data_IF_056052587123
#
_entry.id   IF_056052587123
#
_cell.length_a   1.000
_cell.length_b   1.000
_cell.length_c   1.000
_cell.angle_alpha   90.00
_cell.angle_beta   90.00
_cell.angle_gamma   90.00
#
_symmetry.space_group_name_H-M   'P 1'
#
loop_
_entity.id
_entity.type
_entity.pdbx_description
1 polymer ?
#
# COMPACT_ATOMS: atom_id res chain seq x y z
N UNK A 1 0.61 -12.24 6.78
CA UNK A 1 1.06 -11.51 7.72
C UNK A 1 2.15 -10.19 7.70
N UNK A 2 2.73 -10.49 6.89
CA UNK A 2 4.02 -9.35 7.04
C UNK A 2 3.53 -8.02 6.23
N UNK A 3 2.93 -7.94 5.11
CA UNK A 3 1.96 -7.55 4.38
C UNK A 3 0.78 -6.41 5.40
N UNK A 4 0.51 -6.89 6.27
CA UNK A 4 -0.33 -6.07 7.24
C UNK A 4 0.54 -4.54 8.02
N UNK A 5 1.44 -5.35 8.22
CA UNK A 5 2.52 -4.77 9.47
C UNK A 5 4.10 -4.21 8.58
N UNK A 6 4.03 -3.86 6.81
CA UNK A 6 4.96 -3.49 6.43
C UNK A 6 5.19 -2.19 6.13
N UNK A 7 6.60 -1.25 5.89
CA UNK A 7 6.75 0.16 6.19
C UNK A 7 5.65 0.82 5.27
N UNK A 8 5.23 0.40 4.07
CA UNK A 8 4.17 0.96 3.36
C UNK A 8 2.60 0.95 3.84
N UNK A 9 2.43 -0.34 5.04
CA UNK A 9 1.30 -0.18 5.05
C UNK A 9 0.74 0.78 6.59
N UNK A 10 2.41 0.87 7.21
CA UNK A 10 2.01 1.03 8.69
C UNK A 10 2.19 2.88 8.28
N UNK A 11 2.96 3.02 7.14
CA UNK A 11 2.79 4.69 6.77
C UNK A 11 1.39 4.91 5.96
N UNK A 12 1.04 4.57 5.67
CA UNK A 12 -0.25 4.60 5.03
C UNK A 12 -1.50 5.17 6.02
N UNK A 13 -1.27 3.86 7.17
CA UNK A 13 -1.85 4.24 8.74
C UNK A 13 -1.65 5.64 9.26
N UNK A 14 -0.55 5.84 9.65
CA UNK A 14 0.21 6.89 10.05
C UNK A 14 -0.39 8.08 9.46
N UNK A 15 -0.57 8.10 8.32
CA UNK A 15 -1.08 9.53 7.45
C UNK A 15 -2.81 9.47 7.39
N UNK A 16 -3.15 8.31 7.53
CA UNK A 16 -4.67 8.37 7.76
C UNK A 16 -5.31 8.78 9.44
N UNK A 17 -4.06 8.99 10.35
CA UNK A 17 -4.58 9.90 11.39
C UNK A 17 -3.50 11.12 11.63
N UNK A 18 -3.14 11.53 10.24
CA UNK A 18 -2.27 12.65 10.28
C UNK A 18 -1.28 12.61 11.41
N UNK A 19 -0.37 11.75 11.40
CA UNK A 19 0.71 11.34 12.62
C UNK A 19 1.99 12.25 12.01
N UNK A 20 2.13 12.47 11.08
CA UNK A 20 3.76 13.18 10.34
C UNK A 20 3.00 14.48 10.92
N UNK A 21 2.13 15.39 11.03
CA UNK A 21 1.79 16.90 11.44
C UNK A 21 2.25 17.05 13.09
N UNK A 22 2.59 15.79 13.55
CA UNK A 22 2.58 15.88 15.15
C UNK A 22 4.15 15.45 15.51
N UNK A 23 4.75 14.90 14.59
CA UNK A 23 6.65 14.46 14.50
C UNK A 23 7.27 15.53 14.62
N UNK A 24 7.80 16.34 15.62
CA UNK A 24 9.47 17.14 15.81
C UNK A 24 10.55 16.52 14.92
N UNK A 25 10.83 17.17 14.00
CA UNK A 25 12.17 16.72 12.89
C UNK A 25 12.96 17.89 13.18
N UNK A 26 14.16 17.20 12.88
CA UNK A 26 15.48 18.03 13.07
C UNK A 26 15.50 19.11 11.24
N UNK A 27 15.92 20.16 11.44
CA UNK A 27 15.84 21.01 10.12
C UNK A 27 15.72 20.57 8.63
N UNK A 28 16.87 19.56 8.90
CA UNK A 28 17.34 18.67 7.77
C UNK A 28 16.39 17.73 6.77
N UNK A 29 15.80 16.54 8.14
CA UNK A 29 14.70 16.27 7.91
C UNK A 29 13.47 17.15 7.26
N UNK A 30 13.01 18.06 8.02
CA UNK A 30 11.88 18.97 7.59
C UNK A 30 12.28 19.55 6.18
N UNK A 31 13.22 20.05 5.69
CA UNK A 31 13.36 20.72 4.52
C UNK A 31 13.26 19.41 3.29
N UNK A 32 13.84 18.05 3.80
CA UNK A 32 13.79 17.25 2.49
C UNK A 32 12.06 15.99 2.50
N UNK A 33 11.50 17.11 3.47
CA UNK A 33 10.21 16.34 3.36
C UNK A 33 9.73 14.67 4.47
N UNK A 34 10.63 14.71 4.96
CA UNK A 34 10.85 14.12 6.35
C UNK A 34 9.49 13.30 7.20
N UNK A 35 8.38 14.51 7.54
CA UNK A 35 6.77 13.99 7.56
C UNK A 35 5.81 13.24 6.67
N UNK A 36 6.61 13.26 5.28
CA UNK A 36 5.68 12.53 4.44
C UNK A 36 6.47 11.22 3.89
N UNK A 37 7.65 10.87 4.57
CA UNK A 37 8.33 9.97 4.34
C UNK A 37 8.03 8.59 4.68
N UNK A 38 7.48 7.36 3.80
CA UNK A 38 6.80 6.59 4.46
C UNK A 38 7.82 5.99 6.02
N UNK A 39 9.36 5.82 5.88
CA UNK A 39 10.15 4.93 6.97
C UNK A 39 9.97 5.81 8.27
N UNK A 40 10.09 7.25 7.98
CA UNK A 40 9.83 7.78 8.99
C UNK A 40 8.43 7.90 9.89
N UNK A 41 7.34 7.83 9.34
CA UNK A 41 6.37 7.89 9.63
C UNK A 41 5.70 6.37 10.09
N UNK A 42 6.08 5.91 9.29
CA UNK A 42 5.92 4.16 9.63
C UNK A 42 6.59 3.74 11.55
N UNK A 43 7.59 4.27 11.46
CA UNK A 43 8.52 4.20 12.92
C UNK A 43 8.14 5.19 13.66
N UNK A 44 7.34 6.20 13.42
CA UNK A 44 6.68 6.99 14.65
C UNK A 44 5.66 6.24 15.07
N UNK A 45 4.31 5.76 14.18
CA UNK A 45 3.46 4.69 14.29
C UNK A 45 3.81 3.61 15.02
N UNK A 46 5.03 2.57 14.90
CA UNK A 46 5.24 1.77 15.61
C UNK A 46 5.74 2.26 17.16
N UNK A 47 6.55 3.46 17.18
CA UNK A 47 6.40 4.03 18.89
C UNK A 47 5.62 4.72 19.37
N UNK A 48 4.18 4.90 18.43
CA UNK A 48 2.98 6.06 19.40
C UNK A 48 2.19 4.25 19.81
N UNK A 49 2.29 2.74 18.74
CA UNK A 49 1.73 1.96 19.45
C UNK A 49 2.86 1.41 20.99
N UNK A 50 3.88 1.45 20.88
CA UNK A 50 4.85 0.97 22.21
C UNK A 50 4.19 1.66 23.14
N UNK A 51 4.59 2.85 23.10
CA UNK A 51 4.05 3.68 24.16
C UNK A 51 2.76 3.87 24.81
N UNK A 52 1.84 3.47 23.99
CA UNK A 52 0.64 3.30 24.36
C UNK A 52 0.57 1.75 25.33
N UNK A 53 1.27 0.92 24.60
CA UNK A 53 1.82 -0.35 25.72
C UNK A 53 2.17 -0.27 27.18
N UNK A 54 3.45 0.57 27.04
CA UNK A 54 4.01 0.98 28.49
C UNK A 54 2.91 1.88 28.97
N UNK A 55 2.10 2.92 28.63
CA UNK A 55 1.79 3.75 29.13
C UNK A 55 0.09 2.82 30.08
N UNK A 56 -0.32 1.94 29.02
CA UNK A 56 -1.72 1.38 29.17
C UNK A 56 -1.93 0.34 28.95
N UNK A 57 -0.73 -0.44 28.76
CA UNK A 57 -0.37 -2.31 28.97
C UNK A 57 -0.96 -2.85 27.53
N UNK A 58 -1.39 -3.75 27.89
CA UNK A 58 -1.57 -4.65 26.07
C UNK A 58 -2.99 -4.46 25.59
N UNK A 59 -4.09 -4.14 27.00
CA UNK A 59 -5.25 -4.12 26.12
C UNK A 59 -5.82 -2.55 25.59
N UNK A 60 -4.86 -1.54 25.98
CA UNK A 60 -4.61 -0.05 25.22
C UNK A 60 -4.68 0.02 23.70
N UNK A 61 -3.13 -0.96 23.85
CA UNK A 61 -2.20 -1.06 22.53
C UNK A 61 -3.04 -2.00 21.90
N UNK A 62 -3.73 -3.10 21.92
CA UNK A 62 -4.79 -3.82 21.31
C UNK A 62 -5.90 -3.17 20.65
N UNK A 63 -6.67 -2.20 21.26
CA UNK A 63 -7.49 -1.40 20.80
C UNK A 63 -6.91 -0.75 20.13
N UNK A 64 -5.73 0.06 20.53
CA UNK A 64 -5.29 0.98 19.22
C UNK A 64 -4.98 0.52 17.63
N UNK A 65 -4.55 -0.75 17.90
CA UNK A 65 -4.36 -1.28 16.54
C UNK A 65 -5.17 -1.81 16.07
N UNK A 66 -6.48 -2.56 16.93
CA UNK A 66 -7.61 -2.79 16.08
C UNK A 66 -8.51 -2.05 15.37
N UNK A 67 -8.40 -0.74 16.11
CA UNK A 67 -9.16 0.52 15.36
C UNK A 67 -8.35 1.33 14.30
N UNK A 68 -7.21 1.43 14.35
CA UNK A 68 -6.38 1.93 13.40
C UNK A 68 -5.07 1.59 12.10
N UNK A 69 -5.30 0.55 12.83
CA UNK A 69 -4.04 -0.69 11.87
C UNK A 69 -4.51 -1.40 11.01
N UNK A 70 -5.53 -2.23 11.61
CA UNK A 70 -6.81 -3.51 11.30
C UNK A 70 -8.03 -3.03 10.74
N UNK A 71 -8.46 -1.81 10.87
CA UNK A 71 -9.65 -1.68 10.65
C UNK A 71 -10.08 -1.75 9.17
N UNK A 72 -9.34 -2.04 8.15
CA UNK A 72 -9.36 -2.42 6.66
C UNK A 72 -8.67 -3.44 5.96
N UNK A 73 -8.66 -4.56 7.21
CA UNK A 73 -7.79 -5.98 6.36
C UNK A 73 -8.07 -6.46 5.34
N UNK A 74 -9.45 -6.67 4.81
CA UNK A 74 -9.92 -6.97 3.59
C UNK A 74 -9.35 -6.29 2.15
N UNK A 75 -9.29 -5.47 2.21
CA UNK A 75 -8.64 -4.15 1.25
C UNK A 75 -7.14 -3.89 1.60
N UNK A 76 -6.93 -4.08 2.63
CA UNK A 76 -5.12 -4.34 2.61
C UNK A 76 -4.75 -5.90 2.55
N UNK A 77 -5.29 -6.62 2.55
CA UNK A 77 -4.83 -8.15 2.22
C UNK A 77 -5.38 -7.89 0.46
N UNK A 78 -6.17 -7.63 -0.04
CA UNK A 78 -6.65 -7.85 -1.61
C UNK A 78 -5.43 -7.25 -1.98
N UNK A 79 -4.40 -5.45 -1.79
CA UNK A 79 -4.09 -4.87 -2.28
C UNK A 79 -2.58 -5.73 -1.91
N UNK A 80 -2.12 -6.16 -1.33
CA UNK A 80 -0.75 -6.57 -1.10
C UNK A 80 -0.62 -8.11 -2.39
N UNK A 81 -1.78 -8.82 -1.93
CA UNK A 81 -2.18 -9.87 -2.38
C UNK A 81 -2.49 -10.01 -3.97
N UNK A 82 -2.86 -8.37 -4.44
CA UNK A 82 -3.47 -8.65 -5.95
C UNK A 82 -3.01 -9.33 -7.09
N UNK A 83 -1.64 -8.93 -7.02
CA UNK A 83 -0.81 -10.09 -8.55
C UNK A 83 -1.61 -11.63 -8.32
N UNK A 84 -1.62 -12.48 -7.27
CA UNK A 84 -1.79 -13.54 -6.84
C UNK A 84 -3.37 -13.84 -7.31
N UNK A 85 -4.31 -12.66 -6.21
CA UNK A 85 -5.67 -13.06 -6.66
C UNK A 85 -5.92 -12.76 -8.11
N UNK A 86 -5.69 -12.06 -8.58
CA UNK A 86 -6.06 -11.81 -9.97
C UNK A 86 -5.39 -12.72 -10.59
N UNK A 87 -3.77 -13.54 -10.89
CA UNK A 87 -3.69 -14.69 -11.28
C UNK A 87 -4.66 -16.12 -10.65
N UNK A 88 -5.22 -16.00 -9.88
CA UNK A 88 -6.52 -16.85 -9.80
C UNK A 88 -7.55 -16.99 -10.18
N UNK A 89 -7.80 -15.19 -10.30
CA UNK A 89 -9.17 -15.32 -11.02
C UNK A 89 -9.31 -15.42 -12.33
N UNK A 90 -8.25 -14.74 -13.19
CA UNK A 90 -8.21 -14.91 -14.61
C UNK A 90 -8.16 -16.78 -14.96
N UNK A 91 -7.02 -17.56 -14.48
CA UNK A 91 -6.79 -18.85 -14.44
C UNK A 91 -7.82 -19.87 -14.46
N UNK A 92 -8.97 -19.21 -13.79
CA UNK A 92 -10.43 -19.78 -13.32
C UNK A 92 -11.39 -19.46 -14.43
N UNK A 93 -10.92 -18.47 -14.96
CA UNK A 93 -11.90 -18.14 -16.35
C UNK A 93 -11.26 -17.93 -17.75
N UNK A 94 -10.08 -18.17 -17.96
CA UNK A 94 -9.54 -17.91 -19.15
C UNK A 94 -8.46 -18.42 -19.24
N UNK A 95 -8.00 -18.88 -20.27
CA UNK A 95 -7.21 -19.88 -20.84
C UNK A 95 -5.89 -19.01 -21.24
N UNK A 96 -5.75 -17.18 -20.87
CA UNK A 96 -4.60 -16.43 -21.65
C UNK A 96 -3.90 -16.01 -20.56
N UNK A 97 -2.86 -15.73 -20.70
CA UNK A 97 -1.74 -15.73 -19.69
C UNK A 97 -2.19 -13.93 -19.44
N UNK A 98 -1.87 -13.58 -17.90
CA UNK A 98 -1.62 -11.88 -17.38
C UNK A 98 -0.09 -11.61 -17.87
N UNK A 99 0.11 -10.57 -18.73
CA UNK A 99 0.81 -9.77 -18.80
C UNK A 99 1.21 -8.12 -18.42
N UNK A 100 2.51 -7.90 -16.97
CA UNK A 100 1.97 -6.68 -16.56
C UNK A 100 3.01 -5.93 -17.76
N UNK A 101 2.99 -5.05 -18.23
CA UNK A 101 3.38 -3.54 -18.83
C UNK A 101 4.28 -2.36 -18.26
N UNK A 102 5.16 -1.89 -18.53
CA UNK A 102 5.37 -0.58 -17.87
C UNK A 102 4.94 0.23 -18.95
N UNK A 103 3.99 1.09 -18.33
CA UNK A 103 3.20 2.47 -19.23
C UNK A 103 4.07 3.51 -19.65
N UNK A 104 4.63 4.03 -18.31
CA UNK A 104 5.32 4.89 -18.27
C UNK A 104 6.38 4.96 -16.81
N UNK A 105 7.52 5.96 -16.72
CA UNK A 105 8.15 6.71 -15.86
C UNK A 105 8.22 7.96 -15.79
N UNK A 106 8.28 8.16 -14.56
CA UNK A 106 8.19 10.18 -14.38
C UNK A 106 8.30 10.38 -13.33
N UNK A 107 9.42 11.76 -13.31
CA UNK A 107 10.29 12.32 -12.02
C UNK A 107 11.62 12.11 -11.84
N UNK A 108 12.44 12.67 -11.03
CA UNK A 108 13.86 12.74 -10.87
C UNK A 108 14.38 11.42 -10.66
N UNK A 109 15.26 11.02 -10.25
CA UNK A 109 16.19 9.62 -10.20
C UNK A 109 15.87 9.02 -8.58
N UNK A 110 15.75 9.90 -8.11
CA UNK A 110 15.39 10.25 -6.18
C UNK A 110 13.89 9.79 -5.76
N UNK A 111 13.02 10.15 -6.95
CA UNK A 111 11.62 10.50 -6.54
C UNK A 111 10.75 9.81 -8.36
N UNK A 112 11.38 8.66 -8.63
CA UNK A 112 10.69 8.29 -9.66
C UNK A 112 9.37 7.81 -9.49
N UNK A 113 8.06 8.07 -9.94
CA UNK A 113 6.97 7.22 -10.61
C UNK A 113 6.54 6.22 -11.78
N UNK A 114 6.96 4.95 -11.74
CA UNK A 114 5.97 3.98 -12.26
C UNK A 114 4.99 4.23 -12.56
N UNK A 115 4.32 3.50 -14.09
CA UNK A 115 2.99 3.45 -14.25
C UNK A 115 3.52 2.27 -15.04
N UNK A 116 2.61 1.04 -14.55
CA UNK A 116 2.27 -0.42 -15.15
C UNK A 116 0.86 -0.24 -15.41
N UNK A 117 0.60 -1.53 -16.24
CA UNK A 117 -0.55 -1.97 -16.84
C UNK A 117 -0.94 -3.51 -16.71
N UNK A 118 -1.72 -3.82 -16.54
CA UNK A 118 -1.97 -5.45 -16.56
C UNK A 118 -2.95 -5.57 -18.01
N UNK A 119 -2.95 -6.99 -18.50
CA UNK A 119 -3.26 -7.11 -19.81
C UNK A 119 -4.00 -8.61 -19.59
N UNK A 120 -4.59 -9.11 -19.85
CA UNK A 120 -5.08 -10.72 -20.10
C UNK A 120 -5.39 -10.64 -22.03
N UNK A 121 -3.81 -11.53 -22.88
CA UNK A 121 -4.16 -11.15 -24.07
C UNK A 121 -4.22 -9.81 -24.42
N UNK A 122 -5.66 -9.24 -25.25
CA UNK A 122 -4.92 -8.03 -26.07
C UNK A 122 -5.72 -6.87 -24.99
N UNK A 123 -6.89 -7.33 -23.93
CA UNK A 123 -7.65 -6.65 -23.04
C UNK A 123 -6.89 -5.80 -21.92
N UNK A 124 -6.89 -4.25 -21.75
CA UNK A 124 -6.40 -4.13 -20.67
C UNK A 124 -7.54 -4.53 -19.54
N UNK A 125 -6.78 -4.70 -18.27
CA UNK A 125 -7.65 -4.87 -16.91
C UNK A 125 -7.88 -4.15 -16.06
N UNK A 126 -6.68 -2.74 -15.84
CA UNK A 126 -6.10 -2.38 -15.11
C UNK A 126 -4.55 -1.54 -15.18
N UNK A 127 -4.41 -0.37 -14.94
CA UNK A 127 -3.95 0.13 -14.58
C UNK A 127 -3.17 1.20 -13.19
N UNK A 128 -2.26 1.39 -12.89
CA UNK A 128 -1.37 1.84 -11.43
C UNK A 128 -0.17 2.17 -11.49
N UNK A 129 -0.15 3.17 -10.45
CA UNK A 129 1.08 4.08 -10.11
C UNK A 129 1.79 3.49 -8.98
N UNK A 130 3.10 3.81 -9.11
CA UNK A 130 3.62 2.88 -7.79
C UNK A 130 5.22 3.79 -7.81
N UNK A 131 6.16 3.59 -6.70
CA UNK A 131 7.45 4.46 -6.59
C UNK A 131 8.57 3.36 -6.76
N UNK A 132 7.99 2.29 -7.08
CA UNK A 132 8.84 0.94 -8.30
C UNK A 132 7.73 0.58 -8.47
N UNK A 133 8.65 -0.24 -9.90
CA UNK A 133 7.84 -1.32 -11.12
C UNK A 133 6.59 -2.31 -10.28
N UNK A 134 7.28 -2.76 -9.43
CA UNK A 134 6.58 -4.03 -8.69
C UNK A 134 5.55 -3.16 -7.47
N UNK A 135 5.45 -1.82 -7.28
CA UNK A 135 4.52 -1.38 -6.61
C UNK A 135 3.41 -1.05 -7.57
N UNK A 136 3.59 -0.87 -8.66
CA UNK A 136 2.79 -0.21 -9.95
C UNK A 136 2.08 -1.09 -10.51
N UNK A 137 3.00 -2.53 -10.71
CA UNK A 137 2.11 -3.85 -11.29
C UNK A 137 1.32 -3.92 -10.32
N UNK A 138 1.34 -4.21 -8.59
CA UNK A 138 0.56 -4.50 -7.77
C UNK A 138 -0.79 -3.29 -7.87
N UNK A 139 -0.70 -1.98 -7.70
CA UNK A 139 -1.55 -1.29 -7.62
C UNK A 139 -2.31 -1.44 -9.24
N UNK A 140 -1.69 -1.65 -10.25
CA UNK A 140 -2.57 -2.15 -11.65
C UNK A 140 -3.36 -3.49 -11.47
N UNK A 141 -2.83 -4.48 -10.82
CA UNK A 141 -3.69 -5.63 -10.60
C UNK A 141 -4.58 -5.59 -9.52
N UNK A 142 -4.56 -4.46 -8.68
CA UNK A 142 -5.85 -4.68 -7.63
C UNK A 142 -6.77 -3.76 -7.92
N UNK A 143 -6.61 -2.49 -9.17
CA UNK A 143 -7.39 -2.04 -10.03
C UNK A 143 -7.99 -2.68 -11.13
N UNK A 144 -7.55 -3.51 -11.63
CA UNK A 144 -8.27 -4.81 -12.59
C UNK A 144 -9.21 -5.62 -11.51
N UNK A 145 -8.77 -5.84 -10.19
CA UNK A 145 -9.54 -6.76 -9.89
C UNK A 145 -11.06 -5.99 -8.74
N UNK A 146 -11.10 -4.91 -8.75
CA UNK A 146 -11.89 -3.99 -8.30
C UNK A 146 -13.06 -3.94 -9.38
N UNK A 147 -12.55 -3.74 -10.89
CA UNK A 147 -12.99 -3.46 -11.72
C UNK A 147 -13.48 -4.73 -12.08
N UNK A 148 -13.61 -5.96 -12.45
CA UNK A 148 -14.01 -7.30 -12.75
C UNK A 148 -15.30 -7.57 -11.55
N UNK A 149 -14.85 -7.10 -10.11
CA UNK A 149 -15.45 -7.62 -9.50
C UNK A 149 -17.46 -6.52 -8.97
N UNK A 150 -16.89 -5.77 -9.90
CA UNK A 150 -17.83 -3.86 -10.30
C UNK A 150 -18.73 -4.78 -11.00
N UNK A 151 -18.10 -5.38 -12.24
CA UNK A 151 -19.26 -5.84 -13.40
C UNK A 151 -19.84 -6.71 -13.16
N UNK A 152 -19.52 -8.11 -11.70
CA UNK A 152 -20.30 -9.05 -11.33
C UNK A 152 -21.90 -9.06 -10.86
N UNK A 153 -21.58 -7.66 -10.56
CA UNK A 153 -23.38 -7.21 -9.99
C UNK A 153 -24.02 -6.83 -10.86
#
# INVERSE_FOLDING_TARGET
RASLVCEPTLAGDARAISLGDYLLLGKGEEITGGRKRDSIISDALEAVIGAIYLDGGLSCAREFVRRFVLNDIEHKKLFYDSKAILQEMIQSSYQEEIVYRLAGEEGPDHDKTFTAEVYVGSQLLGSGTGRTKKAAEQSAAYHAICALRQEQV
#
